data_IF_862382652921
#
_entry.id   IF_862382652921
#
_cell.length_a   1.000
_cell.length_b   1.000
_cell.length_c   1.000
_cell.angle_alpha   90.00
_cell.angle_beta   90.00
_cell.angle_gamma   90.00
#
_symmetry.space_group_name_H-M   'P 1'
#
loop_
_entity.id
_entity.type
_entity.pdbx_description
1 polymer ?
#
# COMPACT_ATOMS: atom_id res chain seq x y z
N UNK A 1 20.51 -22.20 -12.78
CA UNK A 1 20.38 -21.38 -12.43
C UNK A 1 20.75 -19.66 -12.26
N UNK A 2 22.35 -19.10 -12.55
CA UNK A 2 22.45 -18.11 -12.76
C UNK A 2 21.65 -17.62 -13.96
N UNK A 3 21.92 -17.99 -15.27
CA UNK A 3 21.84 -17.70 -16.38
C UNK A 3 20.07 -17.37 -16.74
N UNK A 4 19.06 -18.21 -16.11
CA UNK A 4 17.93 -18.13 -15.65
C UNK A 4 17.56 -16.94 -14.55
N UNK A 5 18.19 -16.22 -13.47
CA UNK A 5 18.03 -15.32 -13.22
C UNK A 5 18.26 -13.94 -13.93
N UNK A 6 19.60 -14.16 -14.47
CA UNK A 6 20.21 -13.51 -14.89
C UNK A 6 19.19 -13.00 -16.27
N UNK A 7 18.28 -13.53 -17.29
CA UNK A 7 17.50 -13.37 -17.81
C UNK A 7 16.62 -12.74 -17.16
N UNK A 8 15.69 -13.20 -16.12
CA UNK A 8 14.81 -13.08 -15.24
C UNK A 8 15.00 -11.46 -15.28
N UNK A 9 16.29 -10.85 -14.59
CA UNK A 9 16.85 -9.86 -14.64
C UNK A 9 16.65 -8.84 -15.78
N UNK A 10 17.21 -9.22 -16.70
CA UNK A 10 17.57 -8.92 -18.07
C UNK A 10 16.22 -8.39 -18.58
N UNK A 11 14.64 -9.46 -17.86
CA UNK A 11 13.77 -9.12 -19.08
C UNK A 11 12.64 -8.35 -18.20
N UNK A 12 12.75 -7.94 -16.98
CA UNK A 12 12.50 -7.34 -15.43
C UNK A 12 12.93 -5.86 -16.40
N UNK A 13 14.18 -5.69 -16.15
CA UNK A 13 14.95 -4.60 -16.93
C UNK A 13 14.59 -4.18 -18.29
N UNK A 14 14.17 -4.36 -19.45
CA UNK A 14 13.64 -4.81 -20.58
C UNK A 14 11.59 -3.79 -20.45
N UNK A 15 11.24 -4.45 -19.10
CA UNK A 15 9.93 -4.08 -18.63
C UNK A 15 10.17 -2.80 -18.26
N UNK A 16 10.88 -1.99 -18.14
CA UNK A 16 10.98 -0.55 -17.44
C UNK A 16 11.48 0.33 -18.47
N UNK A 17 11.42 0.09 -19.72
CA UNK A 17 11.89 0.77 -21.06
C UNK A 17 10.49 1.68 -21.09
N UNK A 18 9.71 2.62 -20.87
CA UNK A 18 9.01 3.61 -20.26
C UNK A 18 7.88 3.80 -21.74
N UNK A 19 6.61 3.54 -21.89
CA UNK A 19 6.00 3.99 -22.23
C UNK A 19 5.19 5.36 -21.38
N UNK A 20 4.45 6.47 -21.76
CA UNK A 20 4.19 7.25 -21.44
C UNK A 20 2.60 7.11 -20.77
N UNK A 21 2.54 6.39 -19.95
CA UNK A 21 1.48 6.29 -18.76
C UNK A 21 1.09 7.73 -17.87
N UNK A 22 -0.03 8.16 -17.49
CA UNK A 22 -0.63 9.22 -17.01
C UNK A 22 -0.85 9.01 -15.97
N UNK A 23 -0.47 9.25 -14.49
CA UNK A 23 -0.59 9.11 -13.52
C UNK A 23 -1.15 10.37 -12.85
N UNK A 24 -2.40 10.56 -12.63
CA UNK A 24 -2.54 11.53 -11.74
C UNK A 24 -1.37 12.34 -10.67
N UNK A 25 -1.23 13.60 -10.84
CA UNK A 25 -0.38 14.42 -9.85
C UNK A 25 -0.49 14.09 -8.34
N UNK A 26 -2.49 13.77 -7.91
CA UNK A 26 -2.60 13.74 -6.65
C UNK A 26 -4.16 12.23 -6.59
N UNK A 27 -3.83 11.82 -5.90
CA UNK A 27 -5.55 10.66 -5.82
C UNK A 27 -5.88 10.90 -4.01
N UNK A 28 -7.15 11.31 -3.75
CA UNK A 28 -7.38 10.21 -2.58
C UNK A 28 -9.09 9.46 -2.35
N UNK A 29 -8.58 8.99 -2.00
CA UNK A 29 -9.67 8.03 -1.25
C UNK A 29 -9.75 6.65 -0.90
N UNK A 30 -10.61 5.49 -0.03
CA UNK A 30 -10.16 4.47 0.23
C UNK A 30 -9.73 3.28 -0.39
N UNK A 31 -8.96 2.68 0.57
CA UNK A 31 -8.17 1.61 0.45
C UNK A 31 -8.94 0.26 1.30
N UNK A 32 -9.82 -0.82 0.70
CA UNK A 32 -10.80 -1.46 1.30
C UNK A 32 -9.54 -2.62 1.75
N UNK A 33 -9.25 -3.17 2.75
CA UNK A 33 -8.41 -4.05 2.96
C UNK A 33 -8.90 -4.95 4.44
N UNK A 34 -8.15 -6.08 4.80
CA UNK A 34 -8.66 -6.37 6.60
C UNK A 34 -7.48 -5.16 7.22
N UNK A 35 -6.41 -4.84 6.73
CA UNK A 35 -5.27 -4.16 7.35
C UNK A 35 -4.94 -4.56 8.75
N UNK A 36 -5.04 -5.86 9.23
CA UNK A 36 -4.57 -6.32 10.30
C UNK A 36 -5.82 -6.24 11.59
N UNK A 37 -6.80 -6.03 10.77
CA UNK A 37 -8.23 -5.93 11.16
C UNK A 37 -8.70 -4.44 11.76
N UNK A 38 -7.92 -3.50 11.27
CA UNK A 38 -8.00 -2.17 11.19
C UNK A 38 -9.52 -1.63 10.48
N UNK A 39 -9.40 -2.71 9.45
CA UNK A 39 -9.77 -2.74 7.75
C UNK A 39 -9.82 -1.68 6.85
N UNK A 40 -11.17 -0.54 6.41
CA UNK A 40 -10.86 0.17 5.66
C UNK A 40 -9.80 1.57 5.82
N UNK A 41 -9.23 1.98 5.10
CA UNK A 41 -8.30 2.90 5.39
C UNK A 41 -8.46 4.24 4.44
N UNK A 42 -7.87 5.66 5.00
CA UNK A 42 -7.97 6.36 4.08
C UNK A 42 -6.62 6.62 3.42
N UNK A 43 -6.61 6.76 1.96
CA UNK A 43 -5.30 6.23 1.19
C UNK A 43 -5.41 7.51 0.28
N UNK A 44 -4.23 8.32 0.30
CA UNK A 44 -3.67 9.45 -0.12
C UNK A 44 -2.14 9.35 -1.44
N UNK A 45 -2.80 9.64 -2.72
CA UNK A 45 -1.11 9.30 -3.02
C UNK A 45 -0.96 10.86 -3.83
N UNK A 46 0.71 11.09 -4.11
CA UNK A 46 0.99 12.34 -4.67
C UNK A 46 2.42 11.75 -6.04
N UNK A 47 1.82 11.80 -6.92
CA UNK A 47 3.45 11.85 -7.62
C UNK A 47 4.30 12.38 -7.71
N UNK A 48 5.92 11.59 -7.81
CA UNK A 48 6.76 12.00 -7.45
C UNK A 48 7.58 12.27 -9.16
N UNK A 49 7.11 11.96 -9.99
CA UNK A 49 7.76 12.18 -11.29
C UNK A 49 7.07 11.49 -12.51
N UNK A 50 7.11 10.92 -13.84
CA UNK A 50 6.56 10.31 -14.48
C UNK A 50 5.63 8.53 -14.38
N UNK A 51 6.54 8.19 -13.14
CA UNK A 51 6.22 6.90 -13.38
C UNK A 51 6.56 6.19 -11.68
N UNK A 52 6.45 7.43 -11.01
CA UNK A 52 6.71 7.28 -9.37
C UNK A 52 5.51 8.12 -8.66
N UNK A 53 5.46 7.44 -7.36
CA UNK A 53 4.47 8.38 -6.50
C UNK A 53 4.93 7.25 -5.27
N UNK A 54 4.33 8.42 -3.82
CA UNK A 54 3.88 8.43 -2.51
C UNK A 54 2.90 8.02 -2.18
N UNK A 55 2.09 7.25 -1.63
CA UNK A 55 0.81 6.04 -1.06
C UNK A 55 1.09 6.20 0.31
N UNK A 56 0.13 7.58 0.98
CA UNK A 56 0.21 7.48 2.30
C UNK A 56 -1.59 7.17 2.77
N UNK A 57 -1.21 5.84 3.89
CA UNK A 57 -2.83 5.66 4.43
C UNK A 57 -2.35 5.92 5.98
N UNK A 58 -3.78 5.66 5.95
CA UNK A 58 -4.31 6.25 7.17
C UNK A 58 -5.90 5.10 7.76
N UNK A 59 -5.38 4.24 8.81
CA UNK A 59 -6.25 3.37 9.43
C UNK A 59 -6.33 3.76 10.58
N UNK A 60 -7.84 3.47 10.91
CA UNK A 60 -8.01 3.33 12.46
C UNK A 60 -9.39 2.98 12.54
N UNK A 61 -9.38 2.05 13.87
CA UNK A 61 -10.20 1.62 14.62
C UNK A 61 -10.63 2.06 16.01
N UNK A 62 -12.10 2.03 16.56
CA UNK A 62 -12.50 2.22 17.63
C UNK A 62 -13.69 1.49 18.24
N UNK A 63 -13.18 0.71 19.36
CA UNK A 63 -14.70 -0.19 20.20
C UNK A 63 -14.30 -0.05 21.83
N UNK A 64 -15.22 -0.78 22.08
CA UNK A 64 -15.27 -0.91 23.57
C UNK A 64 -13.93 -1.77 24.48
N UNK A 65 -13.28 -2.49 23.72
CA UNK A 65 -11.97 -2.83 24.42
C UNK A 65 -11.21 -2.42 23.71
N UNK A 66 -10.73 -1.64 22.84
CA UNK A 66 -9.43 -0.85 22.70
C UNK A 66 -9.40 0.23 21.50
N UNK A 67 -8.71 1.07 21.43
CA UNK A 67 -8.21 2.17 20.20
C UNK A 67 -7.00 1.18 19.14
N UNK A 68 -6.88 1.84 18.17
CA UNK A 68 -5.77 1.09 17.63
C UNK A 68 -5.64 2.46 15.90
N UNK A 69 -4.59 2.34 15.80
CA UNK A 69 -4.22 3.42 14.09
C UNK A 69 -2.93 2.62 13.67
N UNK A 70 -3.18 2.87 12.19
CA UNK A 70 -1.89 2.52 11.46
C UNK A 70 -1.65 3.51 10.17
N UNK A 71 -0.32 3.79 10.70
CA UNK A 71 0.10 4.89 9.43
C UNK A 71 0.90 4.35 8.52
N UNK A 72 0.96 4.14 7.31
CA UNK A 72 1.46 3.74 6.63
C UNK A 72 2.22 4.48 4.86
N UNK A 73 3.44 4.28 4.92
CA UNK A 73 3.71 5.00 4.06
C UNK A 73 4.53 4.19 2.87
N UNK A 74 4.23 3.99 1.59
CA UNK A 74 4.96 3.64 0.28
C UNK A 74 5.36 4.48 -0.60
N UNK A 75 6.96 3.95 -1.23
CA UNK A 75 6.90 4.83 -2.97
C UNK A 75 6.57 3.53 -3.77
N UNK A 76 5.80 3.96 -4.36
CA UNK A 76 5.68 3.11 -5.52
C UNK A 76 5.84 3.65 -6.63
N UNK A 77 6.59 2.48 -7.50
CA UNK A 77 6.79 2.80 -8.96
C UNK A 77 5.72 2.38 -9.79
N UNK A 78 5.10 2.47 -10.69
CA UNK A 78 3.88 2.29 -11.59
C UNK A 78 4.18 2.11 -13.07
N UNK A 79 4.27 0.98 -13.98
CA UNK A 79 4.47 0.28 -14.90
C UNK A 79 2.75 0.00 -15.84
N UNK A 80 2.90 0.83 -16.98
CA UNK A 80 2.00 0.39 -18.21
C UNK A 80 2.36 -0.85 -18.05
N UNK A 81 0.56 -1.42 -18.22
CA UNK A 81 0.35 -2.87 -18.69
C UNK A 81 -0.59 -3.07 -20.12
N UNK A 82 -1.77 -2.46 -20.44
CA UNK A 82 -2.29 -2.64 -21.32
C UNK A 82 -3.71 -0.94 -21.70
N UNK A 83 -3.45 -0.04 -22.20
CA UNK A 83 -4.37 0.89 -22.32
C UNK A 83 -4.04 2.00 -20.87
N UNK A 84 -5.39 1.76 -20.24
CA UNK A 84 -5.78 2.46 -19.03
C UNK A 84 -5.21 1.40 -17.64
N UNK A 85 -4.56 0.74 -17.91
CA UNK A 85 -4.32 -0.74 -17.03
C UNK A 85 -2.72 -0.14 -16.69
N UNK A 86 -2.55 -0.02 -15.08
CA UNK A 86 -0.94 -0.07 -14.86
C UNK A 86 -1.23 -1.25 -13.75
N UNK A 87 0.04 -1.68 -13.59
CA UNK A 87 0.69 -2.40 -12.34
C UNK A 87 1.78 -1.77 -11.36
N UNK A 88 1.72 -1.84 -10.59
CA UNK A 88 2.84 -1.27 -9.15
C UNK A 88 3.54 -1.92 -8.17
N UNK A 89 4.67 -1.41 -8.43
CA UNK A 89 5.28 -2.47 -6.99
C UNK A 89 5.92 -1.44 -6.08
N UNK A 90 5.88 -1.15 -4.96
CA UNK A 90 5.89 -0.63 -4.07
C UNK A 90 6.70 -1.31 -2.62
N UNK A 91 7.64 -0.38 -2.40
CA UNK A 91 8.31 -0.70 -1.15
C UNK A 91 8.14 0.66 0.23
N UNK A 92 8.33 0.42 1.23
CA UNK A 92 8.36 1.31 2.32
C UNK A 92 7.52 0.81 4.44
N UNK A 93 6.88 1.25 4.66
CA UNK A 93 6.70 0.63 6.03
C UNK A 93 5.57 2.24 6.87
N UNK A 94 5.67 1.91 7.76
CA UNK A 94 4.98 2.63 9.14
C UNK A 94 5.02 2.18 10.27
N UNK A 95 4.21 2.78 11.27
CA UNK A 95 3.67 2.84 12.42
C UNK A 95 2.40 2.18 12.24
N UNK A 96 2.38 1.31 13.39
CA UNK A 96 0.95 1.00 13.93
C UNK A 96 1.02 1.00 15.70
N UNK A 97 -0.71 1.50 15.78
CA UNK A 97 -0.71 1.65 17.53
C UNK A 97 -1.84 1.20 18.12
N UNK A 98 -1.42 0.80 19.05
CA UNK A 98 -2.74 -0.42 19.72
C UNK A 98 -2.37 0.45 20.64
N UNK A 99 -4.14 0.68 22.13
CA UNK A 99 -4.37 1.00 23.24
C UNK A 99 -5.45 0.81 23.53
N UNK A 100 -5.70 -0.72 24.14
CA UNK A 100 -6.53 -1.72 25.13
C UNK A 100 -7.36 -0.32 26.30
N UNK A 101 -8.24 -1.42 26.38
CA UNK A 101 -9.48 -0.67 27.32
C UNK A 101 -9.93 -1.45 28.18
N UNK A 102 -10.79 -1.31 29.05
CA UNK A 102 -11.72 -2.22 30.01
C UNK A 102 -10.43 -3.41 30.42
N UNK A 103 -11.20 -4.36 30.39
CA UNK A 103 -9.92 -6.08 30.10
C UNK A 103 -8.37 -5.56 29.70
N UNK A 104 -8.38 -4.35 28.59
CA UNK A 104 -6.97 -4.82 28.55
C UNK A 104 -6.20 -3.00 28.61
N UNK A 105 -6.94 -2.12 30.07
CA UNK A 105 -6.36 -1.13 30.13
C UNK A 105 -5.13 -1.03 30.33
N UNK A 106 -4.43 -1.94 30.80
CA UNK A 106 -2.87 -2.10 31.14
C UNK A 106 -1.94 -2.16 29.50
N UNK A 107 -2.77 -2.18 28.50
CA UNK A 107 -1.64 -3.31 27.41
C UNK A 107 -2.16 -2.26 25.96
N UNK A 108 -0.90 -1.63 26.28
CA UNK A 108 -0.49 -0.71 24.83
C UNK A 108 0.88 -0.69 24.29
N UNK A 109 1.01 -0.31 23.07
CA UNK A 109 1.92 -0.59 22.23
C UNK A 109 1.85 0.53 21.08
N UNK A 110 3.11 0.70 20.64
CA UNK A 110 3.79 1.36 19.19
C UNK A 110 4.53 0.65 18.37
N UNK A 111 4.68 0.35 17.57
CA UNK A 111 5.53 -0.44 16.88
C UNK A 111 5.88 -0.14 15.33
N UNK A 112 6.74 -0.12 15.01
CA UNK A 112 7.33 -0.11 13.50
C UNK A 112 6.90 -1.06 12.61
N UNK A 113 6.79 -1.15 11.66
CA UNK A 113 7.24 -2.44 10.46
C UNK A 113 7.49 -1.36 9.34
N UNK A 114 8.11 -2.89 8.14
CA UNK A 114 8.54 -2.47 7.10
C UNK A 114 7.07 -3.00 6.17
N UNK A 115 6.73 -2.79 4.85
CA UNK A 115 5.73 -3.27 3.71
C UNK A 115 6.10 -3.22 2.70
N UNK A 116 6.09 -4.01 1.32
CA UNK A 116 6.02 -4.21 0.17
C UNK A 116 4.52 -3.79 -0.46
N UNK A 117 4.98 -3.40 -1.43
CA UNK A 117 3.31 -3.42 -1.47
C UNK A 117 2.77 -3.89 -3.34
N UNK A 118 2.03 -4.91 -3.82
CA UNK A 118 2.36 -5.00 -5.24
C UNK A 118 0.76 -5.09 -5.52
N UNK A 119 0.36 -4.44 -6.88
CA UNK A 119 -0.88 -4.20 -6.97
C UNK A 119 -1.33 -4.13 -9.08
N UNK A 120 -2.63 -3.84 -9.52
CA UNK A 120 -3.20 -3.67 -10.68
C UNK A 120 -3.68 -2.31 -10.51
N UNK A 121 -3.84 -1.25 -11.15
CA UNK A 121 -4.96 -0.15 -10.80
C UNK A 121 -5.57 0.23 -12.71
N UNK A 122 -6.59 0.53 -12.71
CA UNK A 122 -7.13 1.12 -13.74
C UNK A 122 -7.64 2.60 -13.79
N UNK A 123 -6.73 3.16 -14.34
CA UNK A 123 -7.21 5.01 -14.45
C UNK A 123 -8.56 5.06 -15.84
N UNK A 124 -9.29 5.81 -14.87
CA UNK A 124 -10.78 5.68 -15.99
C UNK A 124 -10.31 7.48 -16.64
N UNK A 125 -11.35 7.45 -17.60
CA UNK A 125 -11.70 8.33 -18.40
C UNK A 125 -11.96 9.72 -18.02
N UNK A 126 -12.39 9.35 -16.35
CA UNK A 126 -13.00 10.12 -15.59
C UNK A 126 -12.09 10.13 -14.41
N UNK A 127 -11.99 10.89 -13.50
CA UNK A 127 -11.07 11.43 -12.37
C UNK A 127 -11.32 10.33 -11.47
N UNK A 128 -11.53 8.99 -11.60
CA UNK A 128 -11.60 7.67 -10.80
C UNK A 128 -10.63 7.04 -11.01
N UNK A 129 -9.79 6.44 -10.13
CA UNK A 129 -8.77 5.42 -9.78
C UNK A 129 -9.39 3.82 -9.27
N UNK A 130 -9.64 3.01 -9.39
CA UNK A 130 -9.43 1.70 -9.18
C UNK A 130 -8.14 0.86 -8.92
N UNK A 131 -7.89 0.55 -7.85
CA UNK A 131 -7.25 -0.55 -7.59
C UNK A 131 -7.16 -1.80 -7.09
N UNK A 132 -6.07 -3.06 -7.06
CA UNK A 132 -6.67 -4.33 -6.32
C UNK A 132 -4.97 -4.62 -5.72
N UNK A 133 -4.48 -4.60 -5.05
CA UNK A 133 -3.29 -4.58 -4.01
C UNK A 133 -3.14 -5.76 -3.08
N UNK A 134 -2.06 -6.21 -3.22
CA UNK A 134 -1.38 -7.25 -2.09
C UNK A 134 -0.25 -6.68 -1.32
N UNK A 135 -0.28 -6.42 -0.01
CA UNK A 135 0.86 -6.09 0.42
C UNK A 135 1.49 -6.83 1.75
N UNK A 136 2.45 -7.23 1.62
CA UNK A 136 3.34 -7.80 2.74
C UNK A 136 3.57 -7.01 3.86
N UNK A 137 2.92 -7.01 5.27
CA UNK A 137 4.18 -6.29 6.57
C UNK A 137 4.42 -7.43 7.14
N UNK A 138 5.95 -6.57 7.66
CA UNK A 138 7.23 -7.16 8.91
C UNK A 138 6.88 -6.19 9.87
N UNK A 139 5.94 -6.85 11.04
CA UNK A 139 5.81 -5.82 12.44
C UNK A 139 7.33 -6.18 13.14
N UNK A 140 7.92 -5.25 13.78
CA UNK A 140 9.15 -5.08 14.92
C UNK A 140 8.38 -5.10 16.22
N UNK A 141 7.02 -5.05 16.63
CA UNK A 141 6.27 -4.71 17.55
C UNK A 141 6.96 -6.32 18.80
N UNK A 142 6.20 -6.10 19.97
CA UNK A 142 6.22 -7.53 21.05
C UNK A 142 4.48 -7.66 20.88
N UNK A 143 3.29 -7.43 20.67
CA UNK A 143 2.45 -7.95 20.00
C UNK A 143 2.36 -7.97 18.45
N UNK A 144 3.25 -7.48 17.40
CA UNK A 144 3.15 -7.35 15.65
C UNK A 144 4.43 -8.25 14.88
N UNK A 145 5.26 -9.64 15.67
CA UNK A 145 6.45 -9.70 15.19
C UNK A 145 6.14 -10.60 14.24
N UNK A 146 5.08 -10.70 13.33
CA UNK A 146 5.02 -11.58 12.78
C UNK A 146 4.97 -11.05 11.10
N UNK A 147 4.63 -11.68 10.32
CA UNK A 147 4.58 -11.33 8.49
C UNK A 147 3.37 -11.78 8.45
N UNK A 148 2.64 -10.26 7.75
CA UNK A 148 1.15 -10.13 7.78
C UNK A 148 0.78 -9.81 6.36
N UNK A 149 -0.42 -10.12 6.13
CA UNK A 149 -0.85 -10.29 4.43
C UNK A 149 -1.98 -9.67 4.03
N UNK A 150 -2.13 -8.22 3.33
CA UNK A 150 -3.56 -7.77 3.42
C UNK A 150 -3.41 -7.32 1.75
N UNK A 151 -4.97 -7.79 1.51
CA UNK A 151 -5.59 -7.93 -0.12
C UNK A 151 -6.54 -6.42 0.15
N UNK A 152 -5.99 -5.38 -0.54
CA UNK A 152 -7.44 -4.65 -0.43
C UNK A 152 -7.52 -3.89 -1.87
N UNK A 153 -9.27 -3.62 -1.93
CA UNK A 153 -9.89 -2.75 -2.92
C UNK A 153 -9.36 -1.14 -2.55
N UNK A 154 -8.87 -0.26 -3.82
CA UNK A 154 -8.74 0.76 -3.73
C UNK A 154 -9.84 1.86 -4.62
N UNK A 155 -10.46 2.88 -4.32
CA UNK A 155 -11.34 3.61 -4.81
C UNK A 155 -10.86 4.80 -4.47
N UNK A 156 -10.06 5.93 -5.64
CA UNK A 156 -9.47 7.04 -5.60
C UNK A 156 -10.51 7.77 -6.16
N UNK A 157 -10.24 9.19 -5.88
CA UNK A 157 -10.66 10.18 -7.05
C UNK A 157 -9.44 11.07 -7.01
N UNK A 158 -9.29 12.01 -8.61
CA UNK A 158 -7.91 12.26 -9.10
C UNK A 158 -8.02 13.53 -9.53
N UNK A 159 -7.01 14.34 -9.16
CA UNK A 159 -6.75 15.98 -8.79
C UNK A 159 -5.92 16.64 -9.05
#
# INVERSE_FOLDING_TARGET
>A
MKKLFLLSVAVLGFAFTSNAQDISENAIGLRLGDSDGLGAEVSYQRALGDNNRLEADLGWRSSNDYNAFKLTGIYQWVMPLDGNFNWFVGAGGGLASFDGKDAFDDVSETALFVAGDIGIEYNFDIPLLLSLDFRPELGFGDFSDDLDFDIALGIRYQF
#
